data_IF_926953623705
#
_entry.id   IF_926953623705
#
_cell.length_a   1.000
_cell.length_b   1.000
_cell.length_c   1.000
_cell.angle_alpha   90.00
_cell.angle_beta   90.00
_cell.angle_gamma   90.00
#
_symmetry.space_group_name_H-M   'P 1'
#
loop_
_entity.id
_entity.type
_entity.pdbx_description
1 polymer ?
#
# COMPACT_ATOMS: atom_id res chain seq x y z
N UNK A 1 3.31 20.16 -40.31
CA UNK A 1 3.75 20.67 -39.44
C UNK A 1 2.66 20.55 -37.83
N UNK A 2 1.61 21.11 -38.39
CA UNK A 2 0.42 20.98 -37.68
C UNK A 2 -0.03 19.16 -37.09
N UNK A 3 0.36 18.05 -37.33
CA UNK A 3 -0.18 17.03 -37.14
C UNK A 3 1.05 16.41 -36.21
N UNK A 4 2.33 16.90 -36.21
CA UNK A 4 3.45 16.36 -34.93
C UNK A 4 2.99 17.24 -34.12
N UNK A 5 3.04 19.05 -33.93
CA UNK A 5 2.33 19.44 -32.78
C UNK A 5 0.98 18.42 -32.09
N UNK A 6 0.21 18.55 -32.73
CA UNK A 6 -0.72 17.69 -31.74
C UNK A 6 -0.94 16.56 -31.47
N UNK A 7 0.44 15.57 -31.89
CA UNK A 7 0.65 14.37 -31.12
C UNK A 7 1.71 14.87 -29.88
N UNK A 8 2.43 15.93 -29.91
CA UNK A 8 3.21 16.26 -28.88
C UNK A 8 2.28 16.46 -28.27
N UNK A 9 1.69 17.59 -27.80
CA UNK A 9 0.39 18.14 -27.04
C UNK A 9 -0.83 17.12 -26.68
N UNK A 10 -0.74 15.60 -27.13
CA UNK A 10 -1.42 14.95 -27.22
C UNK A 10 -0.40 13.69 -25.79
N UNK A 11 0.21 13.42 -26.30
CA UNK A 11 2.08 12.57 -25.50
C UNK A 11 1.90 13.53 -24.01
N UNK A 12 2.25 15.21 -24.21
CA UNK A 12 2.11 15.98 -22.93
C UNK A 12 1.14 16.00 -22.01
N UNK A 13 -0.36 15.93 -22.76
CA UNK A 13 -1.36 15.31 -22.08
C UNK A 13 -1.47 14.25 -21.31
N UNK A 14 -0.82 12.78 -21.85
CA UNK A 14 -1.03 11.90 -20.97
C UNK A 14 -0.38 11.83 -20.52
N UNK A 15 0.75 11.91 -20.10
CA UNK A 15 1.74 12.25 -18.96
C UNK A 15 1.50 13.09 -17.90
N UNK A 16 0.54 13.92 -18.19
CA UNK A 16 0.45 15.26 -17.42
C UNK A 16 -0.46 14.52 -16.47
N UNK A 17 -1.73 13.72 -16.74
CA UNK A 17 -2.42 12.88 -16.31
C UNK A 17 -2.00 11.68 -15.60
N UNK A 18 -0.98 11.10 -15.98
CA UNK A 18 -0.62 9.94 -15.32
C UNK A 18 0.01 10.27 -14.32
N UNK A 19 1.04 11.44 -14.67
CA UNK A 19 1.69 12.02 -13.11
C UNK A 19 0.41 12.22 -11.96
N UNK A 20 -0.41 13.43 -12.26
CA UNK A 20 -1.38 13.32 -11.51
C UNK A 20 -1.95 12.43 -10.61
N UNK A 21 -2.31 11.17 -11.76
CA UNK A 21 -2.94 9.95 -10.40
C UNK A 21 -2.04 9.50 -9.39
N UNK A 22 -0.38 9.21 -10.15
CA UNK A 22 0.22 8.95 -9.00
C UNK A 22 0.43 9.51 -7.37
N UNK A 23 0.58 11.37 -8.23
CA UNK A 23 0.98 12.42 -6.70
C UNK A 23 -0.66 12.27 -6.40
N UNK A 24 -1.61 11.96 -6.78
CA UNK A 24 -3.26 12.34 -5.48
C UNK A 24 -2.80 11.23 -5.02
N UNK A 25 -2.56 9.70 -5.77
CA UNK A 25 -2.89 8.22 -4.91
C UNK A 25 -1.89 8.63 -3.97
N UNK A 26 -0.72 8.83 -3.94
CA UNK A 26 0.77 8.43 -3.41
C UNK A 26 0.09 9.65 -1.94
N UNK A 27 -0.17 10.92 -2.35
CA UNK A 27 -0.99 11.86 -1.26
C UNK A 27 -2.10 11.26 -0.36
N UNK A 28 -2.96 10.62 -0.92
CA UNK A 28 -3.55 10.19 -0.25
C UNK A 28 -3.33 9.21 0.88
N UNK A 29 -2.25 8.39 0.03
CA UNK A 29 -1.91 7.33 0.84
C UNK A 29 -0.77 7.55 2.22
N UNK A 30 -0.73 8.80 2.28
CA UNK A 30 0.28 9.55 3.32
C UNK A 30 -0.90 9.10 4.64
N UNK A 31 -1.88 9.41 4.17
CA UNK A 31 -3.07 9.62 5.41
C UNK A 31 -4.16 8.44 5.49
N UNK A 32 -3.53 7.20 4.94
CA UNK A 32 -4.33 5.76 4.66
C UNK A 32 -5.09 5.23 6.18
N UNK A 33 -4.30 5.97 7.74
CA UNK A 33 -4.50 4.97 8.30
C UNK A 33 -5.58 5.71 8.97
N UNK A 34 -5.32 6.67 9.28
CA UNK A 34 -6.44 8.00 9.61
C UNK A 34 -7.66 8.04 8.31
N UNK A 35 -7.44 7.66 7.33
CA UNK A 35 -8.83 7.84 6.70
C UNK A 35 -9.47 6.07 6.56
N UNK A 36 -8.75 5.22 7.00
CA UNK A 36 -9.16 3.87 7.46
C UNK A 36 -9.85 3.79 8.96
N UNK A 37 -9.31 4.82 9.60
CA UNK A 37 -10.44 4.90 11.34
C UNK A 37 -11.66 5.25 11.07
N UNK A 38 -11.24 6.85 10.20
CA UNK A 38 -12.87 7.48 10.17
C UNK A 38 -13.57 7.04 8.74
N UNK A 39 -13.06 6.35 8.32
CA UNK A 39 -14.55 5.46 7.91
C UNK A 39 -14.85 4.14 8.04
N UNK A 40 -13.80 3.78 8.77
CA UNK A 40 -14.67 2.86 10.16
C UNK A 40 -15.58 2.37 10.88
N UNK A 41 -16.48 2.19 10.54
CA UNK A 41 -17.38 2.68 12.00
C UNK A 41 -17.21 2.03 13.20
N UNK A 42 -15.84 1.28 13.25
CA UNK A 42 -15.35 0.60 14.77
C UNK A 42 -15.73 1.34 16.17
N UNK A 43 -16.79 0.78 16.55
CA UNK A 43 -17.45 1.48 17.75
C UNK A 43 -16.68 1.67 18.61
N UNK A 44 -16.25 2.86 18.89
CA UNK A 44 -15.93 3.24 20.21
C UNK A 44 -16.36 2.60 21.77
N UNK A 45 -16.20 1.34 22.11
CA UNK A 45 -16.42 0.65 23.19
C UNK A 45 -15.39 1.02 24.20
N UNK A 46 -16.35 1.21 24.97
CA UNK A 46 -15.56 2.07 26.43
C UNK A 46 -14.33 1.52 26.65
N UNK A 47 -13.67 2.28 27.01
CA UNK A 47 -12.27 1.63 27.71
C UNK A 47 -11.76 0.45 27.91
N UNK A 48 -11.90 -0.66 27.14
CA UNK A 48 -11.63 -2.42 27.93
C UNK A 48 -10.39 -2.40 28.29
N UNK A 49 -10.21 -3.37 29.40
CA UNK A 49 -8.53 -3.64 29.54
C UNK A 49 -8.00 -4.21 28.10
N UNK A 50 -6.92 -4.38 27.37
CA UNK A 50 -6.54 -4.91 26.62
C UNK A 50 -6.24 -5.97 27.17
N UNK A 51 -6.49 -6.98 26.25
CA UNK A 51 -5.77 -8.21 26.00
C UNK A 51 -5.36 -9.13 24.58
N UNK A 52 -4.22 -9.27 24.74
CA UNK A 52 -3.67 -10.12 23.45
C UNK A 52 -3.88 -11.27 23.50
N UNK A 53 -3.53 -11.67 24.80
CA UNK A 53 -3.80 -13.59 25.02
C UNK A 53 -5.18 -13.59 24.56
N UNK A 54 -6.19 -13.00 24.79
CA UNK A 54 -7.50 -13.58 24.57
C UNK A 54 -7.90 -12.86 23.10
N UNK A 55 -7.40 -11.65 22.35
CA UNK A 55 -7.60 -11.64 21.45
C UNK A 55 -6.96 -12.71 20.11
N UNK A 56 -5.64 -13.36 20.54
CA UNK A 56 -4.51 -14.31 19.83
C UNK A 56 -5.56 -15.96 19.61
N UNK A 57 -6.04 -16.11 21.02
CA UNK A 57 -7.29 -16.97 21.09
C UNK A 57 -8.04 -17.23 20.12
N UNK A 58 -9.01 -16.06 20.51
CA UNK A 58 -10.53 -15.67 19.97
C UNK A 58 -9.48 -16.01 17.89
N UNK A 59 -8.69 -15.51 18.02
CA UNK A 59 -8.24 -15.23 16.40
C UNK A 59 -8.26 -16.90 16.13
N UNK A 60 -7.25 -18.03 17.08
CA UNK A 60 -7.37 -19.14 16.76
C UNK A 60 -8.41 -20.37 16.14
N UNK A 61 -9.59 -19.77 17.18
CA UNK A 61 -10.77 -20.23 17.46
C UNK A 61 -11.52 -19.93 15.71
N UNK A 62 -11.94 -18.70 15.55
CA UNK A 62 -12.42 -18.37 14.85
C UNK A 62 -11.92 -18.46 13.22
N UNK A 63 -10.58 -18.63 13.29
CA UNK A 63 -10.02 -19.00 11.93
C UNK A 63 -8.72 -20.57 12.46
N UNK A 64 -9.54 -21.57 12.86
CA UNK A 64 -8.98 -23.01 12.65
C UNK A 64 -8.32 -23.44 11.52
N UNK A 65 -8.31 -22.91 10.09
CA UNK A 65 -7.67 -23.41 9.13
C UNK A 65 -6.33 -22.40 8.49
N UNK A 66 -6.06 -21.12 9.90
CA UNK A 66 -4.85 -20.17 9.55
C UNK A 66 -3.82 -20.49 10.68
N UNK A 67 -3.41 -21.61 10.22
CA UNK A 67 -2.10 -21.90 10.97
C UNK A 67 -0.72 -21.51 11.05
N UNK A 68 -0.66 -19.99 10.34
CA UNK A 68 0.52 -19.53 10.08
C UNK A 68 0.33 -18.01 10.90
N UNK A 69 1.28 -17.43 10.93
CA UNK A 69 2.08 -16.29 11.61
C UNK A 69 0.75 -15.58 11.72
N UNK A 70 0.46 -15.01 12.98
CA UNK A 70 -0.64 -13.71 12.86
C UNK A 70 0.45 -12.80 13.66
N UNK A 71 0.32 -11.31 12.91
CA UNK A 71 0.96 -10.08 13.18
C UNK A 71 -0.27 -9.25 14.10
N UNK A 72 0.14 -9.04 15.27
CA UNK A 72 -0.91 -8.23 16.02
C UNK A 72 -0.36 -7.06 16.19
N UNK A 73 -0.83 -6.06 15.78
CA UNK A 73 -0.24 -4.27 16.00
C UNK A 73 -0.77 -3.57 16.89
N UNK A 74 0.27 -2.85 17.45
CA UNK A 74 0.14 -1.77 18.47
C UNK A 74 -0.46 -0.53 17.37
N UNK A 75 -1.87 -0.30 17.93
CA UNK A 75 -2.36 1.26 17.32
C UNK A 75 -2.26 2.28 18.35
N UNK A 76 -1.75 3.48 18.43
CA UNK A 76 -1.70 4.19 19.12
C UNK A 76 -3.10 4.50 19.66
N UNK A 77 -4.52 4.57 18.87
CA UNK A 77 -5.70 4.65 19.25
C UNK A 77 -6.45 3.16 19.92
N UNK A 78 -6.54 2.75 21.09
CA UNK A 78 -6.99 1.65 21.94
C UNK A 78 -7.86 1.42 21.40
N UNK A 79 -8.68 1.44 20.37
CA UNK A 79 -10.09 1.43 19.90
C UNK A 79 -10.05 -0.47 19.24
N UNK A 80 -9.32 -0.69 19.01
CA UNK A 80 -9.24 -2.31 18.02
C UNK A 80 -7.88 -2.79 18.89
N UNK A 81 -7.84 -4.24 18.14
CA UNK A 81 -6.42 -4.96 18.12
C UNK A 81 -6.19 -5.02 16.51
N UNK A 82 -5.74 -4.59 15.92
CA UNK A 82 -5.32 -4.50 14.40
C UNK A 82 -4.80 -5.93 14.46
N UNK A 83 -5.17 -6.67 13.74
CA UNK A 83 -4.16 -8.09 13.23
C UNK A 83 -4.23 -8.49 11.70
N UNK A 84 -2.58 -9.29 11.39
CA UNK A 84 -2.67 -9.75 10.03
C UNK A 84 -2.33 -10.96 9.91
N UNK A 85 -2.67 -11.60 8.97
CA UNK A 85 -2.93 -12.91 8.38
C UNK A 85 -1.85 -13.17 7.52
N UNK A 86 -0.55 -13.26 7.14
CA UNK A 86 0.29 -13.37 5.80
C UNK A 86 -0.15 -14.98 5.70
N UNK A 87 -1.14 -15.10 4.40
CA UNK A 87 -1.44 -16.17 4.29
C UNK A 87 0.00 -16.74 3.45
N UNK A 88 0.70 -18.07 3.50
CA UNK A 88 1.41 -18.54 3.07
C UNK A 88 1.67 -19.22 1.96
N UNK A 89 0.31 -19.52 1.78
CA UNK A 89 -0.53 -20.31 0.63
C UNK A 89 0.33 -19.65 -1.06
N UNK A 90 0.73 -19.84 -1.34
CA UNK A 90 1.61 -19.34 -2.93
C UNK A 90 0.67 -18.82 -3.97
N UNK A 91 -0.64 -19.31 -4.09
CA UNK A 91 -1.63 -19.95 -4.86
C UNK A 91 -2.53 -18.63 -5.27
N UNK A 92 -2.36 -17.53 -4.79
CA UNK A 92 -3.07 -16.18 -5.02
C UNK A 92 -2.27 -15.40 -6.11
N UNK A 93 -3.34 -14.88 -7.15
CA UNK A 93 -2.18 -14.24 -8.12
C UNK A 93 -1.48 -12.82 -8.04
N UNK A 94 -2.05 -12.47 -6.23
CA UNK A 94 -1.40 -11.51 -5.33
C UNK A 94 -0.23 -12.26 -4.54
N UNK A 95 0.96 -11.46 -4.74
CA UNK A 95 1.88 -11.74 -3.94
C UNK A 95 1.53 -11.29 -2.83
N UNK A 96 0.91 -10.28 -2.30
CA UNK A 96 0.46 -9.55 -1.00
C UNK A 96 -0.62 -9.27 -0.87
N UNK A 97 -1.78 -10.13 -0.21
CA UNK A 97 -2.90 -10.26 0.30
C UNK A 97 -3.24 -10.71 1.22
N UNK A 98 -2.48 -9.87 2.70
CA UNK A 98 -3.09 -10.71 3.94
C UNK A 98 -4.67 -10.36 4.44
N UNK A 99 -5.25 -11.32 5.02
CA UNK A 99 -5.96 -11.12 5.52
C UNK A 99 -6.47 -9.97 6.84
N UNK A 100 -6.81 -8.94 6.68
CA UNK A 100 -6.61 -8.42 8.17
C UNK A 100 -7.90 -8.42 8.74
N UNK A 101 -7.60 -8.45 9.99
CA UNK A 101 -9.31 -8.81 11.60
C UNK A 101 -8.77 -7.37 12.22
N UNK A 102 -9.50 -6.89 12.95
CA UNK A 102 -9.78 -6.13 13.84
C UNK A 102 -10.62 -6.51 15.45
N UNK A 103 -9.94 -7.51 16.21
CA UNK A 103 -10.58 -7.75 16.64
C UNK A 103 -11.03 -7.21 17.94
N UNK A 104 -12.09 -6.40 18.70
CA UNK A 104 -12.16 -5.71 20.26
C UNK A 104 -11.08 -5.34 21.30
N UNK A 105 -10.54 -4.89 21.94
CA UNK A 105 -10.11 -4.72 22.69
C UNK A 105 -10.15 -5.55 24.21
N UNK A 106 -11.14 -6.09 24.72
CA UNK A 106 -10.63 -7.21 25.44
C UNK A 106 -10.93 -8.88 24.61
N UNK A 107 -10.23 -9.02 23.07
CA UNK A 107 -9.95 -9.40 22.91
C UNK A 107 -11.09 -10.49 22.18
N UNK A 108 -11.96 -10.52 22.69
CA UNK A 108 -13.65 -11.54 22.64
C UNK A 108 -14.22 -11.65 21.33
N UNK A 109 -14.41 -10.56 20.41
CA UNK A 109 -15.21 -10.60 19.60
C UNK A 109 -14.46 -9.63 18.10
N UNK A 110 -14.29 -10.11 17.40
CA UNK A 110 -13.97 -9.71 15.84
C UNK A 110 -14.78 -8.44 15.11
N UNK A 111 -14.62 -7.27 15.38
CA UNK A 111 -15.56 -6.47 14.67
C UNK A 111 -15.26 -6.35 13.07
N UNK A 112 -14.20 -6.37 12.44
CA UNK A 112 -14.09 -6.24 11.23
C UNK A 112 -13.51 -7.38 10.88
N UNK A 113 -13.78 -8.28 9.37
CA UNK A 113 -12.92 -8.66 8.73
C UNK A 113 -12.40 -8.24 7.33
N UNK A 114 -11.40 -7.93 6.96
CA UNK A 114 -11.04 -7.71 5.12
C UNK A 114 -9.96 -8.27 4.99
N UNK A 115 -9.99 -8.49 3.09
CA UNK A 115 -8.39 -9.31 2.73
C UNK A 115 -8.09 -7.82 1.66
N UNK A 116 -6.66 -7.55 1.90
CA UNK A 116 -5.76 -6.92 1.37
C UNK A 116 -6.15 -6.26 0.23
N UNK A 117 -7.13 -4.92 -0.70
CA UNK A 117 -6.99 -5.07 -1.66
C UNK A 117 -8.38 -4.71 -2.06
N UNK A 118 -9.36 -5.19 -0.81
CA UNK A 118 -10.62 -5.10 -1.30
C UNK A 118 -11.33 -4.12 -0.79
N UNK A 119 -10.51 -3.09 0.15
CA UNK A 119 -11.33 -1.92 0.46
C UNK A 119 -10.40 -1.15 0.17
N UNK A 120 -11.47 0.43 0.16
CA UNK A 120 -10.84 1.31 -0.42
C UNK A 120 -9.11 1.81 -0.43
N UNK A 121 -8.98 1.62 0.95
CA UNK A 121 -7.41 2.45 1.11
C UNK A 121 -6.37 1.10 0.59
N UNK A 122 -6.51 0.23 0.82
CA UNK A 122 -5.58 -0.84 0.14
C UNK A 122 -5.51 -0.92 -1.50
N UNK A 123 -6.56 -0.80 -1.78
CA UNK A 123 -6.82 -0.69 -3.20
C UNK A 123 -6.76 0.63 -3.84
N UNK A 124 -6.39 1.90 -3.14
CA UNK A 124 -5.68 2.88 -3.64
C UNK A 124 -3.97 2.46 -3.67
N UNK A 125 -3.96 1.65 -2.28
CA UNK A 125 -2.38 1.15 -2.24
C UNK A 125 -1.66 0.46 -3.42
N UNK A 126 -2.52 -0.56 -3.87
CA UNK A 126 -2.21 -1.37 -5.02
C UNK A 126 -2.28 -0.57 -6.70
N UNK A 127 -3.23 0.70 -6.75
CA UNK A 127 -3.47 1.31 -7.92
C UNK A 127 -2.27 2.52 -7.45
N UNK A 128 -1.59 3.06 -6.51
CA UNK A 128 -0.32 3.82 -6.17
C UNK A 128 0.82 2.64 -6.67
N UNK A 129 0.75 1.63 -6.16
CA UNK A 129 2.05 0.53 -6.43
C UNK A 129 2.65 0.35 -7.67
N UNK A 130 1.38 -0.46 -8.15
CA UNK A 130 1.23 -1.36 -9.36
C UNK A 130 0.33 -0.68 -10.52
N UNK A 131 -0.71 -0.17 -10.28
CA UNK A 131 -1.18 0.57 -11.17
C UNK A 131 -2.57 -0.75 -11.42
N UNK A 132 -2.68 -1.30 -10.59
CA UNK A 132 -3.54 -2.64 -10.78
C UNK A 132 -2.92 -3.45 -11.76
N UNK A 133 -1.71 -3.44 -12.56
CA UNK A 133 -1.02 -4.27 -13.79
C UNK A 133 0.34 -5.17 -13.12
N UNK A 134 -0.31 -5.01 -11.28
CA UNK A 134 1.00 -5.61 -10.93
C UNK A 134 2.37 -6.40 -11.09
N UNK A 135 2.97 -7.16 -11.47
CA UNK A 135 4.51 -7.31 -11.24
C UNK A 135 5.15 -6.75 -12.29
N UNK A 136 4.65 -6.99 -13.60
CA UNK A 136 5.05 -5.85 -14.92
C UNK A 136 4.92 -4.84 -14.38
N UNK A 137 4.24 -3.89 -14.41
CA UNK A 137 4.16 -2.80 -13.84
C UNK A 137 5.66 -2.37 -13.01
N UNK A 138 5.80 -2.87 -12.09
CA UNK A 138 7.12 -2.93 -10.80
C UNK A 138 8.54 -3.50 -11.40
N UNK A 139 8.26 -4.00 -12.68
CA UNK A 139 9.52 -4.68 -13.27
C UNK A 139 9.80 -3.67 -14.32
N UNK A 140 8.76 -2.95 -15.10
CA UNK A 140 8.87 -1.51 -16.07
C UNK A 140 9.77 -0.63 -15.50
N UNK A 141 9.07 -0.09 -14.82
CA UNK A 141 8.74 0.96 -13.64
C UNK A 141 10.98 0.84 -13.23
N UNK A 142 11.29 -0.09 -12.59
CA UNK A 142 12.19 -0.97 -12.17
C UNK A 142 13.45 -0.27 -13.58
N UNK A 143 13.42 -1.02 -14.49
CA UNK A 143 14.10 -0.47 -15.68
C UNK A 143 14.13 1.11 -15.75
N UNK A 144 12.89 1.75 -15.87
CA UNK A 144 13.03 3.53 -15.88
C UNK A 144 13.68 4.29 -15.00
N UNK A 145 14.13 3.66 -13.33
CA UNK A 145 14.27 4.35 -12.59
C UNK A 145 15.54 3.91 -13.13
N UNK A 146 16.49 2.59 -12.91
CA UNK A 146 17.77 2.30 -13.33
C UNK A 146 18.19 3.23 -14.33
N UNK A 147 17.50 3.08 -15.86
CA UNK A 147 18.22 4.42 -16.43
C UNK A 147 17.79 5.40 -16.58
N UNK A 148 17.07 6.13 -15.44
CA UNK A 148 17.27 7.43 -15.89
C UNK A 148 18.15 7.69 -14.39
N UNK A 149 18.33 6.64 -13.67
CA UNK A 149 19.91 6.66 -12.58
C UNK A 149 21.09 6.80 -13.63
N UNK A 150 21.38 6.13 -14.22
CA UNK A 150 22.46 5.93 -15.46
C UNK A 150 22.16 7.36 -16.14
N UNK A 151 21.79 7.98 -16.48
CA UNK A 151 21.46 9.08 -17.28
C UNK A 151 21.80 10.50 -16.26
N UNK A 152 21.21 10.49 -14.89
CA UNK A 152 21.83 11.49 -14.08
C UNK A 152 23.04 11.23 -13.57
N UNK A 153 23.84 10.08 -13.46
CA UNK A 153 24.94 9.87 -12.66
C UNK A 153 25.87 10.42 -14.24
N UNK A 154 25.85 9.96 -15.56
CA UNK A 154 26.62 10.48 -16.91
C UNK A 154 26.47 11.86 -16.90
N UNK A 155 25.07 12.67 -16.92
CA UNK A 155 24.96 14.10 -16.22
C UNK A 155 25.98 14.82 -15.09
N UNK A 156 26.72 13.98 -13.96
CA UNK A 156 26.87 14.62 -13.16
C UNK A 156 28.32 14.51 -13.63
N UNK A 157 28.92 13.38 -14.95
CA UNK A 157 30.49 13.38 -14.83
C UNK A 157 30.27 14.22 -16.13
N UNK A 158 29.54 14.19 -17.01
CA UNK A 158 29.80 15.04 -17.76
C UNK A 158 29.51 17.01 -17.60
N UNK A 159 29.07 17.23 -16.10
CA UNK A 159 29.09 18.21 -15.60
C UNK A 159 30.33 18.60 -14.66
N UNK A 160 30.98 17.51 -14.29
CA UNK A 160 32.42 17.73 -13.59
C UNK A 160 33.26 17.87 -14.79
N UNK A 161 33.15 17.49 -15.82
CA UNK A 161 34.59 17.72 -17.00
C UNK A 161 34.43 18.52 -17.35
N UNK A 162 33.73 19.49 -17.69
CA UNK A 162 33.41 21.08 -17.99
C UNK A 162 34.21 21.85 -16.68
N UNK A 163 34.00 21.56 -15.57
CA UNK A 163 34.38 22.29 -14.59
C UNK A 163 36.46 22.27 -14.60
N UNK A 164 36.62 20.97 -15.37
CA UNK A 164 38.11 20.98 -15.45
C UNK A 164 39.12 21.49 -16.83
N UNK A 165 38.55 21.68 -17.59
CA UNK A 165 39.30 22.97 -18.48
C UNK A 165 38.64 24.64 -18.90
N UNK A 166 40.16 24.90 -17.30
CA UNK A 166 40.26 26.31 -17.05
C UNK A 166 41.37 26.20 -16.33
#
# INVERSE_FOLDING_TARGET
MAKITRHVYLYLGTYWRFTRVIALTGSILVYYPELNESISNLSTETAKPLNWDTAYKTLKIHYPDKQGSWRLETTKDKHCIPARYYNQNKTVEHAFAPLMVWPSLDGKHILREEVWGNYFDTWIYNLHFSLLAGNTVTIVIGYVVIGSLTLLISGLYAWRTKKGLG
#
